data_IF_205759545854
#
_entry.id   IF_205759545854
#
_cell.length_a   1.000
_cell.length_b   1.000
_cell.length_c   1.000
_cell.angle_alpha   90.00
_cell.angle_beta   90.00
_cell.angle_gamma   90.00
#
_symmetry.space_group_name_H-M   'P 1'
#
loop_
_entity.id
_entity.type
_entity.pdbx_description
1 polymer ?
#
# COMPACT_ATOMS: atom_id res chain seq x y z
N UNK A 1 -8.81 11.55 -2.41
CA UNK A 1 -7.70 10.65 -2.27
C UNK A 1 -8.12 9.85 -0.94
N UNK A 2 -8.39 8.58 -0.91
CA UNK A 2 -8.80 8.02 0.71
C UNK A 2 -7.53 7.47 1.13
N UNK A 3 -6.76 8.34 2.61
CA UNK A 3 -5.47 8.02 3.32
C UNK A 3 -5.54 6.46 3.19
N UNK A 4 -6.68 5.61 3.51
CA UNK A 4 -6.64 4.14 3.53
C UNK A 4 -6.17 3.68 2.26
N UNK A 5 -6.38 3.88 0.71
CA UNK A 5 -6.08 3.09 -0.18
C UNK A 5 -4.38 3.38 -0.55
N UNK A 6 -3.50 4.20 0.23
CA UNK A 6 -1.87 5.06 0.74
C UNK A 6 -2.29 3.84 1.61
N UNK A 7 -2.46 4.00 2.84
CA UNK A 7 -2.14 2.84 3.72
C UNK A 7 -1.72 1.52 3.73
N UNK A 8 -2.60 1.46 2.79
CA UNK A 8 -3.08 -0.35 1.91
C UNK A 8 -1.94 -0.56 1.25
N UNK A 9 -0.72 0.53 0.41
CA UNK A 9 0.03 -0.05 -0.20
C UNK A 9 1.00 -0.43 0.61
N UNK A 10 2.26 -1.35 0.29
CA UNK A 10 3.49 -1.73 0.86
C UNK A 10 4.01 -0.55 1.05
N UNK A 11 5.26 -0.52 2.32
CA UNK A 11 5.63 0.28 2.74
C UNK A 11 7.00 1.04 1.56
N UNK A 12 7.63 0.18 1.28
CA UNK A 12 8.27 0.69 0.01
C UNK A 12 7.14 1.56 -1.20
N UNK A 13 6.27 2.09 -1.20
CA UNK A 13 5.31 2.39 -2.24
C UNK A 13 4.37 3.46 -1.18
N UNK A 14 5.06 4.04 0.08
CA UNK A 14 4.77 4.96 0.80
C UNK A 14 3.28 4.78 1.65
N UNK A 15 2.78 3.37 1.89
CA UNK A 15 2.12 2.91 2.28
C UNK A 15 2.67 2.65 4.11
N UNK A 16 1.78 1.89 4.87
CA UNK A 16 1.78 1.58 5.70
C UNK A 16 1.99 0.11 5.83
N UNK A 17 1.78 -0.84 4.78
CA UNK A 17 1.89 -2.31 4.72
C UNK A 17 0.50 -2.97 5.30
N UNK A 18 -0.43 -2.50 5.82
CA UNK A 18 -1.44 -2.50 6.05
C UNK A 18 -2.72 -3.10 5.00
N UNK A 19 -2.46 -4.50 4.73
CA UNK A 19 -3.57 -5.05 3.09
C UNK A 19 -4.58 -5.01 3.76
N UNK A 20 -5.50 -4.61 3.06
CA UNK A 20 -6.97 -4.86 3.07
C UNK A 20 -7.40 -6.15 2.78
N UNK A 21 -8.09 -7.07 3.51
CA UNK A 21 -8.40 -8.46 3.15
C UNK A 21 -9.10 -8.64 1.63
N UNK A 22 -10.02 -7.57 1.44
CA UNK A 22 -11.19 -7.56 0.15
C UNK A 22 -10.03 -7.24 -0.68
N UNK A 23 -9.15 -6.42 -1.33
CA UNK A 23 -7.87 -5.93 -1.79
C UNK A 23 -7.27 -7.36 -2.12
N UNK A 24 -7.04 -7.62 -1.47
CA UNK A 24 -5.82 -8.99 -1.44
C UNK A 24 -6.04 -10.59 -1.93
N UNK A 25 -7.62 -10.67 -1.50
CA UNK A 25 -8.36 -11.66 -1.72
C UNK A 25 -8.79 -12.43 -2.87
N UNK A 26 -8.70 -11.66 -4.42
CA UNK A 26 -9.05 -12.21 -5.73
C UNK A 26 -7.13 -12.61 -6.09
N UNK A 27 -6.12 -11.72 -5.74
CA UNK A 27 -4.92 -11.97 -5.74
C UNK A 27 -4.71 -13.68 -5.46
N UNK A 28 -5.06 -13.70 -4.06
CA UNK A 28 -4.55 -14.38 -3.04
C UNK A 28 -5.26 -15.90 -3.93
N UNK A 29 -6.33 -15.62 -3.86
CA UNK A 29 -7.45 -17.07 -4.56
C UNK A 29 -6.46 -17.47 -5.57
N UNK A 30 -6.47 -16.63 -6.70
CA UNK A 30 -6.45 -17.02 -8.24
C UNK A 30 -4.66 -17.68 -8.32
N UNK A 31 -3.75 -16.96 -7.31
CA UNK A 31 -2.51 -17.73 -7.17
C UNK A 31 -2.41 -19.03 -6.40
N UNK A 32 -3.29 -19.17 -5.41
CA UNK A 32 -2.96 -20.32 -4.91
C UNK A 32 -3.68 -21.43 -5.89
N UNK A 33 -4.94 -21.23 -6.81
CA UNK A 33 -5.62 -22.07 -7.41
C UNK A 33 -4.52 -22.58 -8.60
N UNK A 34 -3.88 -21.35 -9.15
CA UNK A 34 -2.46 -21.73 -10.27
C UNK A 34 -1.58 -22.13 -10.12
N UNK A 35 -1.08 -22.36 -8.39
CA UNK A 35 -0.21 -22.58 -8.25
C UNK A 35 -0.32 -24.10 -7.21
N UNK A 36 -1.39 -24.40 -7.10
CA UNK A 36 -1.98 -26.07 -6.83
C UNK A 36 -2.29 -26.88 -7.91
N UNK A 37 -2.72 -26.48 -9.09
CA UNK A 37 -3.29 -27.40 -10.12
C UNK A 37 -2.40 -28.13 -10.58
N UNK A 38 -0.99 -28.25 -10.59
CA UNK A 38 -0.35 -29.42 -10.77
C UNK A 38 -0.43 -30.25 -10.02
N UNK A 39 -0.18 -30.12 -8.40
CA UNK A 39 -0.37 -31.21 -7.52
C UNK A 39 -2.06 -31.48 -7.64
N UNK A 40 -2.98 -30.99 -7.73
CA UNK A 40 -4.53 -31.13 -7.65
C UNK A 40 -4.64 -32.13 -9.00
N UNK A 41 -4.02 -31.79 -9.59
CA UNK A 41 -3.60 -32.78 -11.20
C UNK A 41 -3.34 -34.28 -11.41
N UNK A 42 -2.16 -34.56 -10.32
CA UNK A 42 -1.26 -35.50 -10.09
C UNK A 42 -2.08 -36.14 -8.74
N UNK A 43 -2.78 -35.56 -7.78
CA UNK A 43 -3.27 -36.33 -6.95
C UNK A 43 -4.56 -36.98 -7.18
N UNK A 44 -5.33 -36.21 -8.05
CA UNK A 44 -6.72 -36.81 -8.46
C UNK A 44 -6.98 -37.58 -9.91
N UNK A 45 -7.86 -38.49 -9.77
CA UNK A 45 -8.22 -38.95 -11.34
C UNK A 45 -8.69 -38.14 -12.53
N UNK A 46 -8.27 -37.76 -13.37
CA UNK A 46 -8.02 -37.39 -14.53
C UNK A 46 -9.65 -36.86 -14.69
N UNK A 47 -10.67 -38.13 -14.33
CA UNK A 47 -12.08 -37.15 -14.45
C UNK A 47 -12.47 -36.00 -13.15
N UNK A 48 -12.04 -36.33 -12.00
CA UNK A 48 -12.12 -35.17 -10.68
C UNK A 48 -10.79 -33.51 -11.35
N UNK A 49 -9.87 -33.93 -12.17
CA UNK A 49 -8.65 -32.64 -11.67
C UNK A 49 -9.79 -32.04 -13.19
N UNK A 50 -10.18 -32.19 -13.99
CA UNK A 50 -11.01 -31.91 -15.23
C UNK A 50 -12.12 -30.89 -14.12
N UNK A 51 -12.51 -31.48 -13.47
CA UNK A 51 -13.62 -30.32 -12.88
C UNK A 51 -13.12 -28.62 -12.89
N UNK A 52 -14.10 -27.97 -13.20
CA UNK A 52 -13.64 -26.42 -12.99
C UNK A 52 -13.51 -25.85 -11.25
N UNK A 53 -12.58 -25.38 -10.73
CA UNK A 53 -12.33 -25.06 -9.45
C UNK A 53 -13.69 -23.68 -9.36
N UNK A 54 -14.35 -23.81 -8.50
CA UNK A 54 -15.25 -22.88 -8.42
C UNK A 54 -14.72 -21.47 -7.98
N UNK A 55 -15.69 -20.60 -8.52
CA UNK A 55 -15.35 -19.23 -7.93
C UNK A 55 -13.55 -18.35 -9.00
N UNK A 56 -13.07 -19.34 -9.50
CA UNK A 56 -12.11 -19.29 -10.39
C UNK A 56 -12.23 -17.89 -11.25
N UNK A 57 -13.65 -17.99 -11.99
CA UNK A 57 -13.98 -16.85 -13.03
C UNK A 57 -14.69 -15.17 -11.72
N UNK A 58 -15.03 -15.89 -10.54
CA UNK A 58 -15.77 -14.58 -9.80
C UNK A 58 -14.73 -13.89 -9.42
N UNK A 59 -13.64 -14.50 -8.84
CA UNK A 59 -12.21 -14.10 -8.42
C UNK A 59 -11.34 -13.32 -9.83
N UNK A 60 -11.00 -13.82 -10.75
CA UNK A 60 -10.78 -13.07 -11.96
C UNK A 60 -11.86 -12.26 -12.28
N UNK A 61 -12.93 -11.78 -12.59
CA UNK A 61 -13.85 -11.13 -13.11
C UNK A 61 -13.63 -9.55 -11.82
N UNK A 62 -13.77 -10.09 -9.98
CA UNK A 62 -14.04 -9.35 -8.86
C UNK A 62 -12.25 -8.42 -9.40
N UNK A 63 -11.25 -9.38 -9.68
CA UNK A 63 -9.45 -8.88 -10.04
C UNK A 63 -9.71 -7.92 -10.99
N UNK A 64 -10.12 -8.57 -12.18
CA UNK A 64 -10.45 -7.35 -13.78
C UNK A 64 -11.26 -6.01 -13.84
N UNK A 65 -12.23 -6.36 -12.44
CA UNK A 65 -12.76 -4.74 -12.38
C UNK A 65 -12.02 -4.09 -11.20
N UNK A 66 -11.67 -4.57 -10.41
CA UNK A 66 -10.82 -3.60 -9.25
C UNK A 66 -9.36 -3.24 -10.23
N UNK A 67 -9.02 -3.32 -11.55
CA UNK A 67 -7.71 -3.08 -12.58
C UNK A 67 -8.06 -3.42 -13.95
N UNK A 68 -8.87 -2.78 -14.26
CA UNK A 68 -9.14 -3.20 -15.65
C UNK A 68 -7.93 -2.84 -16.44
N UNK A 69 -7.19 -2.10 -16.26
CA UNK A 69 -5.79 -1.69 -17.26
C UNK A 69 -4.39 -2.78 -17.08
N UNK A 70 -5.23 -4.05 -16.00
CA UNK A 70 -3.98 -4.77 -15.80
C UNK A 70 -4.19 -5.88 -16.56
N UNK A 71 -3.49 -6.66 -17.62
CA UNK A 71 -2.88 -7.74 -18.03
C UNK A 71 -2.09 -8.46 -17.30
N UNK A 72 -2.40 -9.58 -16.36
CA UNK A 72 -1.19 -10.36 -15.45
C UNK A 72 -0.35 -11.25 -16.71
N UNK A 73 0.96 -11.43 -16.95
CA UNK A 73 1.28 -12.81 -17.63
C UNK A 73 0.87 -13.96 -17.05
N UNK A 74 1.01 -15.25 -17.95
CA UNK A 74 0.49 -16.22 -16.92
C UNK A 74 1.31 -16.46 -16.39
N UNK A 75 2.66 -16.74 -16.20
CA UNK A 75 3.80 -17.02 -15.06
C UNK A 75 3.23 -16.20 -14.11
N UNK A 76 2.97 -14.79 -13.98
CA UNK A 76 2.57 -14.28 -12.87
C UNK A 76 1.55 -14.74 -11.84
N UNK A 77 0.69 -15.57 -12.38
CA UNK A 77 -1.06 -15.82 -12.40
C UNK A 77 -0.79 -16.80 -10.72
N UNK A 78 0.41 -17.74 -10.86
CA UNK A 78 0.55 -18.74 -9.77
C UNK A 78 1.46 -18.33 -8.33
N UNK A 79 2.04 -17.09 -8.83
CA UNK A 79 2.90 -16.17 -7.11
C UNK A 79 1.94 -14.75 -6.78
N UNK A 80 1.70 -15.04 -5.95
CA UNK A 80 0.46 -14.47 -4.72
C UNK A 80 1.38 -12.85 -5.30
N UNK A 81 2.50 -12.88 -4.73
CA UNK A 81 3.57 -11.67 -4.54
C UNK A 81 3.47 -10.84 -5.58
N UNK A 82 3.46 -11.40 -6.41
CA UNK A 82 3.80 -11.03 -8.18
C UNK A 82 2.90 -9.95 -8.27
N UNK A 83 1.59 -11.30 -8.80
CA UNK A 83 0.48 -10.81 -8.58
C UNK A 83 -0.07 -9.35 -8.15
N UNK A 84 -0.05 -9.51 -6.97
CA UNK A 84 -0.19 -8.74 -6.17
C UNK A 84 0.58 -6.90 -5.90
N UNK A 85 1.64 -7.10 -6.40
CA UNK A 85 2.79 -5.89 -6.28
C UNK A 85 2.10 -4.99 -8.20
N UNK A 86 1.33 -5.92 -8.98
CA UNK A 86 0.69 -5.21 -9.93
C UNK A 86 0.03 -4.17 -9.15
N UNK A 87 -1.02 -4.94 -8.91
CA UNK A 87 -2.19 -4.40 -8.21
C UNK A 87 -1.96 -3.39 -7.63
N UNK A 88 -0.75 -3.36 -6.45
CA UNK A 88 -0.41 -2.31 -5.78
C UNK A 88 0.47 -1.07 -6.50
N UNK A 89 1.17 -1.63 -7.49
CA UNK A 89 1.81 -0.70 -8.50
C UNK A 89 0.40 0.33 -8.85
N UNK A 90 -0.57 -0.46 -9.80
CA UNK A 90 -1.44 0.19 -10.28
C UNK A 90 -2.52 1.70 -9.54
N UNK A 91 -2.58 0.86 -7.91
CA UNK A 91 -2.76 1.55 -6.86
C UNK A 91 -1.91 2.79 -6.72
N UNK A 92 -0.94 2.72 -6.55
CA UNK A 92 -0.03 3.93 -6.61
C UNK A 92 0.13 4.87 -7.61
N UNK A 93 0.07 4.55 -8.67
CA UNK A 93 -0.36 4.65 -9.98
C UNK A 93 -1.42 6.16 -9.82
N UNK A 94 -2.34 5.33 -9.78
CA UNK A 94 -3.69 5.89 -9.53
C UNK A 94 -3.73 7.61 -8.39
N UNK A 95 -2.89 6.71 -7.64
CA UNK A 95 -2.96 7.63 -5.91
C UNK A 95 -2.44 9.04 -6.58
N UNK A 96 -1.12 8.81 -7.39
CA UNK A 96 -0.14 10.06 -8.35
C UNK A 96 -0.76 10.46 -9.33
N UNK A 97 -1.70 9.97 -10.33
CA UNK A 97 -2.54 10.42 -11.37
C UNK A 97 -3.52 11.44 -10.46
N UNK A 98 -4.17 10.79 -9.85
CA UNK A 98 -5.06 11.23 -8.84
C UNK A 98 -4.87 12.86 -8.01
N UNK A 99 -3.53 13.09 -7.85
CA UNK A 99 -3.03 14.25 -6.76
C UNK A 99 -3.92 15.53 -7.22
N UNK A 100 -3.85 16.16 -6.46
CA UNK A 100 -5.14 17.15 -6.06
C UNK A 100 -3.93 18.16 -6.94
N UNK A 101 -2.56 18.60 -6.15
CA UNK A 101 -1.79 19.27 -5.78
C UNK A 101 -0.74 18.82 -6.09
N UNK A 102 0.45 19.32 -6.80
CA UNK A 102 2.09 19.42 -6.22
C UNK A 102 2.45 19.00 -5.22
N UNK A 103 1.81 19.08 -4.16
CA UNK A 103 2.43 19.27 -2.37
C UNK A 103 2.05 17.49 -2.23
N UNK A 104 0.65 17.12 -2.51
CA UNK A 104 0.18 15.89 -2.63
C UNK A 104 0.77 14.86 -3.07
N UNK A 105 1.47 15.06 -4.57
CA UNK A 105 2.39 14.62 -5.04
C UNK A 105 3.59 14.11 -4.84
N UNK A 106 4.27 15.41 -4.68
CA UNK A 106 5.72 15.21 -3.94
C UNK A 106 5.66 14.59 -2.98
N UNK A 107 4.85 14.80 -1.63
CA UNK A 107 4.59 13.94 -0.60
C UNK A 107 4.61 12.83 -1.19
N UNK A 108 3.55 11.88 -1.93
CA UNK A 108 4.11 10.54 -1.95
C UNK A 108 4.95 9.81 -2.86
N UNK A 109 5.32 10.75 -3.29
CA UNK A 109 6.51 10.47 -4.42
C UNK A 109 8.28 10.84 -2.64
N UNK A 110 8.33 11.30 -1.98
CA UNK A 110 8.99 11.33 -0.90
C UNK A 110 8.86 10.17 0.37
N UNK A 111 7.82 9.80 0.20
CA UNK A 111 7.42 8.51 1.19
C UNK A 111 7.73 7.26 0.73
N UNK A 112 7.75 7.28 -0.65
CA UNK A 112 7.96 5.62 -1.63
C UNK A 112 9.29 5.87 -2.24
N UNK A 113 10.84 7.04 -1.39
CA UNK A 113 12.11 6.39 -1.91
C UNK A 113 12.64 5.83 -0.92
N UNK A 114 13.55 5.22 -1.24
CA UNK A 114 14.00 3.87 -0.74
C UNK A 114 14.22 3.98 0.57
N UNK A 115 14.66 4.97 1.08
CA UNK A 115 15.13 5.83 2.62
C UNK A 115 14.12 5.59 3.48
N UNK A 116 13.19 6.10 2.85
CA UNK A 116 12.03 6.68 3.72
C UNK A 116 11.05 5.70 4.63
N UNK A 117 11.44 4.30 4.24
CA UNK A 117 11.05 3.05 5.11
C UNK A 117 11.66 2.11 6.22
N UNK A 118 13.23 2.90 6.11
CA UNK A 118 13.79 3.05 7.54
C UNK A 118 13.50 2.37 8.84
N UNK A 119 13.16 3.54 9.20
CA UNK A 119 12.28 3.30 10.65
C UNK A 119 10.78 2.65 10.41
N UNK A 120 10.04 2.50 9.82
CA UNK A 120 9.15 2.08 9.66
C UNK A 120 8.89 0.60 9.51
N UNK A 121 10.39 -0.07 9.42
CA UNK A 121 10.85 -1.35 9.08
C UNK A 121 11.49 -1.71 10.54
N UNK A 122 11.66 -1.12 11.63
CA UNK A 122 12.80 -1.32 12.52
C UNK A 122 12.07 -1.85 13.46
N UNK A 123 12.60 -2.91 14.08
CA UNK A 123 12.09 -3.14 15.08
C UNK A 123 12.40 -2.52 16.58
N UNK A 124 10.85 -2.18 17.08
CA UNK A 124 10.87 -1.67 18.22
C UNK A 124 11.53 -1.31 19.58
N UNK A 125 12.88 -1.35 19.17
CA UNK A 125 14.53 -2.05 20.83
C UNK A 125 14.19 -0.47 21.66
N UNK A 126 13.90 -0.78 22.37
CA UNK A 126 13.93 0.17 23.05
C UNK A 126 15.66 0.50 23.83
N UNK A 127 16.34 -0.12 23.93
CA UNK A 127 17.60 0.13 24.17
C UNK A 127 18.89 0.33 23.31
N UNK A 128 18.14 0.01 21.81
CA UNK A 128 18.95 0.84 20.82
C UNK A 128 18.24 2.10 20.49
N UNK A 129 17.35 2.97 21.22
CA UNK A 129 16.86 3.93 20.69
C UNK A 129 15.80 3.96 19.28
N UNK A 130 15.32 2.80 18.85
CA UNK A 130 14.70 2.53 18.12
C UNK A 130 13.17 2.19 17.99
N UNK A 131 12.81 2.56 19.22
CA UNK A 131 11.05 2.57 20.04
C UNK A 131 10.81 4.00 19.65
N UNK A 132 10.08 4.09 18.80
CA UNK A 132 9.12 5.46 18.82
C UNK A 132 8.02 5.96 19.74
N UNK A 133 7.91 6.95 20.14
CA UNK A 133 6.73 6.96 21.52
C UNK A 133 5.11 7.21 20.51
N UNK A 134 4.08 7.04 21.00
CA UNK A 134 3.03 6.60 20.67
C UNK A 134 2.65 8.28 19.60
N UNK A 135 3.32 9.30 20.31
CA UNK A 135 3.29 11.16 19.86
C UNK A 135 4.19 10.96 18.72
N UNK A 136 5.04 10.59 18.69
CA UNK A 136 6.31 10.41 17.12
C UNK A 136 5.29 9.42 16.13
N UNK A 137 4.95 8.34 16.34
CA UNK A 137 4.58 7.47 15.59
C UNK A 137 3.28 8.51 14.93
N UNK A 138 2.39 8.96 15.71
CA UNK A 138 0.98 9.45 15.36
C UNK A 138 1.30 10.64 14.60
N UNK A 139 2.11 11.34 14.55
CA UNK A 139 2.44 12.61 13.76
C UNK A 139 3.41 11.91 12.37
N UNK A 140 3.89 11.07 12.60
CA UNK A 140 4.40 10.13 11.43
C UNK A 140 3.96 9.68 10.00
N UNK A 141 3.16 8.76 10.65
CA UNK A 141 1.59 8.16 10.13
C UNK A 141 1.10 9.87 9.77
N UNK A 142 0.81 9.95 9.93
CA UNK A 142 -0.26 12.06 9.57
C UNK A 142 0.09 12.07 8.50
N UNK A 143 1.61 12.67 8.85
CA UNK A 143 2.25 13.07 7.99
C UNK A 143 2.41 12.17 6.43
N UNK A 144 3.01 10.96 6.94
CA UNK A 144 3.24 9.93 5.69
C UNK A 144 1.83 9.67 5.18
N UNK A 145 0.51 10.29 5.53
CA UNK A 145 -0.43 10.11 5.11
C UNK A 145 -1.22 11.27 4.22
N UNK A 146 -0.65 12.03 4.40
CA UNK A 146 -0.89 13.52 4.27
C UNK A 146 -2.21 13.59 5.04
N UNK A 147 -2.52 13.31 6.32
CA UNK A 147 -3.72 13.66 7.27
C UNK A 147 -3.39 14.85 8.02
N UNK A 148 -4.26 15.27 9.26
CA UNK A 148 -4.46 16.66 9.96
C UNK A 148 -3.34 15.88 10.93
N UNK A 149 -2.28 16.77 11.04
CA UNK A 149 -1.25 16.71 12.27
C UNK A 149 -1.74 17.31 13.43
N UNK A 150 -2.11 19.01 13.15
CA UNK A 150 -2.49 19.86 13.99
C UNK A 150 -3.19 20.90 13.61
N UNK A 151 -3.67 21.39 14.64
CA UNK A 151 -5.09 22.84 14.18
C UNK A 151 -4.25 23.78 13.65
N UNK A 152 -4.99 24.71 12.32
CA UNK A 152 -4.42 25.70 12.02
C UNK A 152 -4.29 26.68 13.05
N UNK A 153 -2.97 27.32 12.80
CA UNK A 153 -2.40 28.35 14.24
C UNK A 153 -1.05 29.56 13.40
N UNK A 154 -0.92 29.93 14.16
CA UNK A 154 0.43 31.42 13.44
C UNK A 154 1.60 30.50 14.39
N UNK A 155 2.82 30.24 13.65
CA UNK A 155 3.85 30.22 14.08
C UNK A 155 4.29 30.84 14.49
N UNK A 156 5.04 30.11 16.80
CA UNK A 156 5.49 31.10 16.60
C UNK A 156 6.77 31.61 16.88
N UNK A 157 7.52 30.92 15.74
CA UNK A 157 9.11 31.45 15.28
C UNK A 157 9.17 32.33 14.73
N UNK A 158 8.24 32.32 13.33
CA UNK A 158 8.36 33.13 11.96
C UNK A 158 7.24 34.14 11.95
N UNK A 159 6.08 33.69 12.46
CA UNK A 159 4.58 33.95 12.73
C UNK A 159 3.81 33.58 11.48
N UNK A 160 4.41 33.00 10.68
CA UNK A 160 3.65 32.44 9.89
C UNK A 160 2.15 31.52 9.38
N UNK A 161 1.24 31.49 8.87
CA UNK A 161 0.44 30.59 8.93
C UNK A 161 -0.15 29.37 8.65
N UNK A 162 0.12 27.96 9.94
CA UNK A 162 0.23 27.08 10.02
C UNK A 162 -1.14 25.72 9.20
N UNK A 163 -0.90 25.37 8.66
CA UNK A 163 -2.50 24.65 7.93
C UNK A 163 -2.13 23.05 8.64
N UNK A 164 -3.63 22.47 8.73
CA UNK A 164 -3.58 21.35 9.26
C UNK A 164 -2.79 20.04 9.23
N UNK A 165 -2.31 20.43 7.96
CA UNK A 165 -1.29 19.17 7.49
C UNK A 165 0.45 19.59 8.52
N UNK A 166 0.44 20.88 8.93
CA UNK A 166 1.48 21.18 10.09
C UNK A 166 3.29 20.92 9.39
N UNK A 167 3.34 20.59 8.18
CA UNK A 167 4.54 20.63 7.94
C UNK A 167 5.34 21.66 7.53
N UNK A 168 5.14 22.95 7.62
CA UNK A 168 5.31 24.28 8.14
C UNK A 168 6.60 23.92 9.33
N UNK A 169 6.25 23.03 10.24
CA UNK A 169 7.44 23.09 11.30
C UNK A 169 8.93 21.81 10.63
N UNK A 170 8.68 21.67 9.52
CA UNK A 170 9.91 20.70 8.61
C UNK A 170 10.84 21.26 8.11
N UNK A 171 10.39 22.74 7.87
CA UNK A 171 11.31 23.70 7.31
C UNK A 171 11.46 25.20 7.94
N UNK A 172 10.71 25.53 8.97
CA UNK A 172 10.72 26.61 9.49
C UNK A 172 12.12 26.98 10.32
N UNK A 173 13.01 27.93 9.64
CA UNK A 173 14.33 28.20 10.28
C UNK A 173 14.09 29.16 11.53
N UNK A 174 14.93 29.62 12.66
CA UNK A 174 14.96 30.43 13.32
C UNK A 174 15.86 31.62 12.67
#
# INVERSE_FOLDING_TARGET
MTAWAQASLPVRMGGLGIRRAVQLAPSCFLSSAAGSRDHVDHILPAHLSQTPLPYVDQANAAWSSAYPSLNPPADVCSVQKARDSLAAQATFDSLLHEAPDDRVRGRLLAVSSPDSVARVNAAPITSLGLCMHDSTIRSAVAVRLGLPTCLPHSCHLCGANVDELGTHGLHCER
#
